data_IF_070250428874
#
_entry.id   IF_070250428874
#
_cell.length_a   1.000
_cell.length_b   1.000
_cell.length_c   1.000
_cell.angle_alpha   90.00
_cell.angle_beta   90.00
_cell.angle_gamma   90.00
#
_symmetry.space_group_name_H-M   'P 1'
#
loop_
_entity.id
_entity.type
_entity.pdbx_description
1 polymer ?
#
# COMPACT_ATOMS: atom_id res chain seq x y z
N UNK A 1 -45.26 -54.12 -6.88
CA UNK A 1 -44.52 -53.41 -6.70
C UNK A 1 -43.98 -52.35 -5.65
N UNK A 2 -42.43 -52.74 -5.20
CA UNK A 2 -42.28 -51.83 -3.89
C UNK A 2 -40.65 -51.29 -4.68
N UNK A 3 -40.77 -50.47 -4.78
CA UNK A 3 -39.40 -49.50 -5.96
C UNK A 3 -38.90 -48.56 -4.32
N UNK A 4 -37.70 -49.45 -3.89
CA UNK A 4 -36.63 -49.19 -2.76
C UNK A 4 -35.75 -48.14 -3.64
N UNK A 5 -35.54 -47.16 -4.07
CA UNK A 5 -34.63 -46.61 -4.66
C UNK A 5 -34.21 -45.49 -4.54
N UNK A 6 -34.25 -44.93 -3.07
CA UNK A 6 -33.48 -43.34 -2.68
C UNK A 6 -32.63 -43.58 -2.10
N UNK A 7 -31.60 -44.44 -1.50
CA UNK A 7 -30.46 -44.98 -0.82
C UNK A 7 -29.34 -43.92 -1.01
N UNK A 8 -28.96 -44.40 -2.13
CA UNK A 8 -27.55 -43.89 -3.04
C UNK A 8 -27.22 -42.59 -3.65
N UNK A 9 -28.65 -42.03 -4.24
CA UNK A 9 -28.70 -40.84 -3.78
C UNK A 9 -27.98 -39.34 -3.22
N UNK A 10 -29.08 -40.05 -1.43
CA UNK A 10 -28.61 -39.46 -0.31
C UNK A 10 -27.39 -39.06 0.17
N UNK A 11 -26.70 -40.51 0.02
CA UNK A 11 -25.25 -40.45 0.43
C UNK A 11 -24.17 -39.65 -0.26
N UNK A 12 -24.83 -39.58 -1.81
CA UNK A 12 -23.71 -38.82 -2.79
C UNK A 12 -23.57 -37.24 -2.00
N UNK A 13 -25.18 -36.50 -1.59
CA UNK A 13 -25.39 -35.80 -1.26
C UNK A 13 -24.22 -34.91 -0.03
N UNK A 14 -25.16 -36.23 1.23
CA UNK A 14 -24.40 -35.98 2.75
C UNK A 14 -22.60 -35.81 2.66
N UNK A 15 -22.13 -36.42 1.32
CA UNK A 15 -20.59 -36.60 1.48
C UNK A 15 -19.93 -34.77 0.53
N UNK A 16 -21.06 -34.72 -0.18
CA UNK A 16 -20.71 -33.43 -0.79
C UNK A 16 -20.79 -32.41 0.18
N UNK A 17 -21.32 -32.19 1.18
CA UNK A 17 -21.69 -30.93 2.17
C UNK A 17 -20.38 -31.89 2.99
N UNK A 18 -19.99 -32.65 3.15
CA UNK A 18 -19.53 -32.47 4.49
C UNK A 18 -18.07 -32.31 3.60
N UNK A 19 -17.68 -31.99 2.15
CA UNK A 19 -16.50 -31.84 1.71
C UNK A 19 -16.72 -30.52 1.54
N UNK A 20 -17.45 -29.84 1.05
CA UNK A 20 -17.67 -28.26 1.37
C UNK A 20 -17.09 -27.61 2.84
N UNK A 21 -18.30 -28.19 3.70
CA UNK A 21 -18.39 -27.43 4.72
C UNK A 21 -16.60 -27.77 5.71
N UNK A 22 -16.13 -29.18 5.37
CA UNK A 22 -14.30 -29.18 5.49
C UNK A 22 -13.44 -28.10 5.28
N UNK A 23 -13.42 -28.08 4.25
CA UNK A 23 -12.68 -27.14 2.87
C UNK A 23 -12.68 -25.58 3.34
N UNK A 24 -14.18 -25.30 3.77
CA UNK A 24 -13.69 -23.60 4.60
C UNK A 24 -13.22 -23.63 5.71
N UNK A 25 -13.38 -24.65 6.73
CA UNK A 25 -12.89 -25.01 8.21
C UNK A 25 -11.01 -25.11 7.71
N UNK A 26 -10.98 -25.78 7.36
CA UNK A 26 -9.38 -25.91 7.15
C UNK A 26 -8.73 -24.52 6.67
N UNK A 27 -9.33 -23.42 5.86
CA UNK A 27 -8.86 -22.23 5.54
C UNK A 27 -8.90 -21.24 6.68
N UNK A 28 -9.49 -21.07 7.49
CA UNK A 28 -9.70 -20.19 8.55
C UNK A 28 -8.78 -20.52 10.01
N UNK A 29 -8.12 -21.66 9.83
CA UNK A 29 -7.58 -21.99 10.97
C UNK A 29 -6.09 -21.96 11.05
N UNK A 30 -5.63 -20.89 10.00
CA UNK A 30 -4.22 -20.69 9.69
C UNK A 30 -3.89 -19.54 9.90
N UNK A 31 -5.51 -18.47 9.85
CA UNK A 31 -5.38 -16.96 9.86
C UNK A 31 -5.18 -16.69 11.65
N UNK A 32 -5.56 -17.30 12.70
CA UNK A 32 -5.20 -17.35 13.94
C UNK A 32 -3.97 -17.42 14.49
N UNK A 33 -3.29 -18.37 13.76
CA UNK A 33 -1.72 -18.92 14.87
C UNK A 33 -0.80 -17.40 14.42
N UNK A 34 -1.09 -16.64 12.93
CA UNK A 34 -0.05 -15.48 12.73
C UNK A 34 -0.42 -14.41 13.50
N UNK A 35 -1.66 -14.12 14.43
CA UNK A 35 -1.90 -13.42 15.21
C UNK A 35 -1.45 -13.42 16.67
N UNK A 36 -1.72 -14.28 17.31
CA UNK A 36 -1.23 -14.57 18.20
C UNK A 36 0.41 -14.86 18.67
N UNK A 37 1.24 -14.92 17.45
CA UNK A 37 2.84 -14.42 17.88
C UNK A 37 3.20 -13.01 17.69
N UNK A 38 2.29 -12.25 16.92
CA UNK A 38 2.98 -10.88 16.36
C UNK A 38 2.40 -9.84 18.59
N UNK A 39 1.71 -10.94 19.17
CA UNK A 39 0.76 -10.42 20.39
C UNK A 39 2.60 -10.33 21.73
N UNK A 40 3.18 -11.29 21.38
CA UNK A 40 3.70 -12.03 22.23
C UNK A 40 5.59 -11.51 22.21
N UNK A 41 5.44 -10.84 21.31
CA UNK A 41 6.84 -9.73 20.84
C UNK A 41 6.91 -8.33 21.23
N UNK A 42 5.45 -7.96 21.71
CA UNK A 42 5.73 -6.61 22.10
C UNK A 42 5.52 -6.26 23.43
N UNK A 43 5.51 -7.46 24.15
CA UNK A 43 5.08 -7.20 25.40
C UNK A 43 6.84 -7.75 26.20
N UNK A 44 7.74 -7.80 25.69
CA UNK A 44 9.18 -8.49 26.20
C UNK A 44 10.01 -7.64 25.79
N UNK A 45 10.51 -6.49 25.34
CA UNK A 45 11.24 -5.62 25.12
C UNK A 45 11.67 -4.13 25.72
N UNK A 46 10.78 -4.37 26.71
CA UNK A 46 10.76 -3.44 27.67
C UNK A 46 11.52 -3.77 29.26
N UNK A 47 12.63 -3.61 29.24
CA UNK A 47 13.82 -4.10 30.44
C UNK A 47 14.89 -4.16 30.71
N UNK A 48 15.95 -3.24 30.43
CA UNK A 48 17.55 -3.75 30.76
C UNK A 48 17.85 -1.96 30.87
N UNK A 49 18.71 -1.57 31.92
CA UNK A 49 19.21 -0.67 32.43
C UNK A 49 20.47 -0.38 31.84
N UNK A 50 21.24 0.18 31.04
CA UNK A 50 22.07 0.66 30.40
C UNK A 50 22.42 2.16 30.69
N UNK A 51 23.31 2.30 32.23
CA UNK A 51 24.18 3.23 32.92
C UNK A 51 25.24 3.70 31.85
N UNK A 52 25.21 4.72 31.11
CA UNK A 52 26.50 5.59 30.30
C UNK A 52 25.84 6.71 30.49
N UNK A 53 27.00 7.53 31.69
CA UNK A 53 26.61 9.43 32.03
C UNK A 53 27.26 9.74 30.89
N UNK A 54 27.02 10.45 30.12
CA UNK A 54 27.39 11.55 29.04
C UNK A 54 27.18 13.15 29.64
N UNK A 55 27.38 13.86 30.30
CA UNK A 55 27.58 15.13 31.03
C UNK A 55 27.47 16.05 29.35
N UNK A 56 25.99 16.74 29.25
CA UNK A 56 26.28 17.77 28.45
C UNK A 56 24.60 18.86 29.19
N UNK A 57 25.19 19.64 29.44
CA UNK A 57 24.10 21.01 29.38
C UNK A 57 22.68 20.16 29.02
N UNK A 58 22.43 20.82 30.00
CA UNK A 58 20.77 21.24 30.72
C UNK A 58 19.99 21.92 29.47
N UNK A 59 19.61 21.61 28.31
CA UNK A 59 18.32 21.95 27.42
C UNK A 59 17.45 21.21 28.44
N UNK A 60 16.44 22.39 28.81
CA UNK A 60 15.22 22.90 29.08
C UNK A 60 13.94 21.82 28.92
N UNK A 61 13.78 20.59 29.54
CA UNK A 61 12.97 20.15 29.45
C UNK A 61 11.65 20.34 28.92
N UNK A 62 11.71 20.90 27.60
CA UNK A 62 9.55 20.66 27.03
C UNK A 62 9.94 19.73 27.06
N UNK A 63 8.45 19.47 27.79
CA UNK A 63 7.74 18.42 27.99
C UNK A 63 7.38 17.82 27.03
N UNK A 64 7.50 16.62 26.13
CA UNK A 64 7.20 15.81 24.71
C UNK A 64 5.80 15.79 25.22
N UNK A 65 4.69 16.91 24.63
CA UNK A 65 3.22 16.54 24.42
C UNK A 65 3.71 16.20 23.07
N UNK A 66 3.29 15.04 22.63
CA UNK A 66 3.07 14.02 21.72
C UNK A 66 2.20 15.35 20.93
N UNK A 67 2.97 15.97 19.83
CA UNK A 67 2.83 16.72 18.46
C UNK A 67 2.80 16.04 17.45
N UNK A 68 1.30 15.39 17.21
CA UNK A 68 1.42 14.55 16.25
C UNK A 68 2.43 14.51 15.16
N UNK A 69 3.07 14.39 14.25
CA UNK A 69 4.14 14.37 13.29
C UNK A 69 3.03 15.42 12.47
N UNK A 70 3.79 16.66 12.21
CA UNK A 70 3.72 17.97 11.40
C UNK A 70 4.15 16.83 9.74
N UNK A 71 3.50 16.47 9.45
CA UNK A 71 3.02 16.44 8.12
C UNK A 71 3.39 17.65 7.22
N UNK A 72 5.36 17.64 6.56
CA UNK A 72 5.06 19.06 5.51
C UNK A 72 5.03 18.72 4.57
N UNK A 73 4.57 19.26 3.44
CA UNK A 73 4.90 19.34 1.99
C UNK A 73 6.13 18.94 1.73
N UNK A 74 6.72 18.26 1.02
CA UNK A 74 7.94 18.00 0.34
C UNK A 74 8.02 17.31 -0.86
N UNK A 75 8.98 18.35 -1.89
CA UNK A 75 9.36 18.29 -3.18
C UNK A 75 10.52 17.05 -3.56
N UNK A 76 10.48 16.36 -4.36
CA UNK A 76 11.90 15.43 -4.45
C UNK A 76 12.21 15.70 -6.05
N UNK A 77 13.47 15.64 -6.55
CA UNK A 77 13.99 15.86 -7.81
C UNK A 77 14.17 14.07 -8.29
N UNK A 78 14.03 13.61 -9.33
CA UNK A 78 14.87 12.14 -9.63
C UNK A 78 14.40 11.35 -10.12
N UNK A 79 14.87 10.34 -11.17
CA UNK A 79 14.40 9.85 -12.09
C UNK A 79 13.90 8.10 -11.61
N UNK A 80 12.73 7.81 -12.23
CA UNK A 80 12.35 6.66 -11.91
C UNK A 80 11.38 6.00 -12.89
N UNK A 81 11.52 4.65 -13.73
CA UNK A 81 10.78 4.16 -14.11
C UNK A 81 9.82 3.06 -13.15
N UNK A 82 8.51 3.47 -13.45
CA UNK A 82 7.23 2.62 -12.64
C UNK A 82 6.47 2.18 -13.67
N UNK A 83 6.28 -0.02 -13.30
CA UNK A 83 4.39 -0.09 -13.94
C UNK A 83 3.27 0.35 -13.33
N UNK A 84 2.66 1.72 -13.98
CA UNK A 84 1.16 1.68 -13.31
C UNK A 84 0.24 1.35 -14.05
N UNK A 85 -1.40 1.19 -13.78
CA UNK A 85 -2.47 1.41 -14.13
C UNK A 85 -3.57 2.14 -14.01
N UNK A 86 -4.01 2.35 -14.68
CA UNK A 86 -5.28 3.23 -14.07
C UNK A 86 -5.88 2.81 -12.88
N UNK A 87 -6.06 3.93 -11.48
CA UNK A 87 -6.97 3.53 -10.76
C UNK A 87 -8.46 3.98 -10.93
N UNK A 88 -8.24 5.62 -11.26
CA UNK A 88 -10.06 6.33 -11.33
C UNK A 88 -9.66 7.14 -12.52
N UNK A 89 -10.50 7.56 -13.06
CA UNK A 89 -10.94 8.41 -14.35
C UNK A 89 -10.20 9.67 -14.21
N UNK A 90 -9.76 10.33 -14.99
CA UNK A 90 -9.17 11.53 -15.11
C UNK A 90 -9.95 13.06 -14.33
N UNK A 91 -9.01 13.87 -13.56
CA UNK A 91 -10.09 14.80 -12.55
C UNK A 91 -9.18 15.63 -12.91
N UNK A 92 -9.56 17.26 -13.45
CA UNK A 92 -9.37 18.13 -13.42
C UNK A 92 -7.64 18.00 -14.14
N UNK A 93 -7.90 17.18 -15.09
CA UNK A 93 -6.49 17.52 -16.25
C UNK A 93 -5.07 15.86 -15.54
N UNK A 94 -5.64 15.77 -14.26
CA UNK A 94 -4.39 14.99 -13.11
C UNK A 94 -5.03 13.56 -13.67
N UNK A 95 -3.98 12.85 -13.52
CA UNK A 95 -4.41 10.93 -13.60
C UNK A 95 -4.61 10.36 -12.44
N UNK A 96 -4.92 9.86 -11.48
CA UNK A 96 -4.88 8.82 -10.54
C UNK A 96 -4.28 6.98 -11.29
N UNK A 97 -3.58 7.07 -10.80
CA UNK A 97 -2.66 5.36 -11.08
C UNK A 97 -2.14 4.79 -10.19
N UNK A 98 -2.55 3.51 -10.22
CA UNK A 98 -2.03 2.29 -9.48
C UNK A 98 -0.84 1.74 -9.71
N UNK A 99 0.34 2.00 -8.79
CA UNK A 99 2.01 1.68 -9.25
C UNK A 99 2.21 0.20 -8.77
N UNK A 100 2.80 -0.56 -9.49
CA UNK A 100 3.02 -1.97 -9.26
C UNK A 100 4.10 -1.78 -7.89
N UNK A 101 3.36 -2.85 -7.24
CA UNK A 101 4.36 -3.34 -5.68
C UNK A 101 6.18 -2.83 -5.60
N UNK A 102 6.82 -3.78 -6.64
CA UNK A 102 8.14 -3.85 -7.15
C UNK A 102 8.51 -2.01 -7.48
N UNK A 103 8.14 -1.25 -7.81
CA UNK A 103 8.50 0.35 -8.56
C UNK A 103 7.92 0.91 -7.02
N UNK A 104 7.10 0.69 -6.18
CA UNK A 104 6.95 1.63 -5.15
C UNK A 104 7.79 2.16 -4.19
N UNK A 105 9.24 1.12 -4.08
CA UNK A 105 10.49 1.06 -3.16
C UNK A 105 11.44 2.26 -4.36
N UNK A 106 11.32 2.48 -5.61
CA UNK A 106 11.95 3.30 -6.61
C UNK A 106 11.79 4.68 -6.47
N UNK A 107 10.79 5.07 -5.61
CA UNK A 107 10.31 5.89 -5.83
C UNK A 107 11.02 7.13 -4.52
N UNK A 108 11.11 8.35 -4.16
CA UNK A 108 11.78 9.01 -3.19
C UNK A 108 11.26 9.57 -2.42
N UNK A 109 9.77 9.24 -2.07
CA UNK A 109 8.52 9.77 -1.36
C UNK A 109 8.41 8.18 -0.49
N UNK A 110 9.05 6.97 -0.73
CA UNK A 110 8.56 6.16 0.12
C UNK A 110 9.26 5.25 1.60
N UNK A 111 9.93 7.02 2.07
CA UNK A 111 9.78 6.75 3.46
C UNK A 111 8.42 7.06 4.33
N UNK A 112 7.13 6.51 3.50
CA UNK A 112 5.25 6.26 3.80
C UNK A 112 5.59 4.98 4.78
N UNK A 113 5.15 4.90 5.58
CA UNK A 113 4.28 3.79 6.37
C UNK A 113 3.06 3.11 5.73
N UNK A 114 3.11 3.34 4.14
CA UNK A 114 1.92 2.96 3.53
C UNK A 114 2.48 1.92 2.27
N UNK A 115 3.29 1.23 2.57
CA UNK A 115 3.29 -0.16 1.53
C UNK A 115 2.08 -0.58 0.86
N UNK A 116 0.95 -0.26 0.74
CA UNK A 116 -0.47 -0.91 0.40
C UNK A 116 -0.56 -1.29 -0.74
N UNK A 117 -0.84 -2.46 -1.09
CA UNK A 117 -0.70 -3.52 -2.25
C UNK A 117 -1.64 -2.34 -3.61
N UNK A 118 -2.40 -1.53 -2.93
CA UNK A 118 -3.40 -0.47 -3.77
C UNK A 118 -2.38 1.14 -3.63
N UNK A 119 -0.98 1.24 -3.90
CA UNK A 119 -0.84 2.49 -3.25
C UNK A 119 -0.93 3.14 -5.03
N UNK A 120 -1.90 4.28 -4.68
CA UNK A 120 -2.28 5.19 -5.73
C UNK A 120 -1.36 6.51 -5.78
N UNK A 121 -0.85 6.96 -6.90
CA UNK A 121 -0.10 8.09 -6.90
C UNK A 121 -1.26 8.89 -8.09
N UNK A 122 -0.85 10.49 -7.82
CA UNK A 122 -1.55 10.98 -9.12
C UNK A 122 -0.35 12.19 -9.58
N UNK A 123 -0.47 12.13 -11.35
CA UNK A 123 0.31 12.20 -12.45
C UNK A 123 -0.65 13.73 -12.62
N UNK A 124 0.38 14.81 -12.56
CA UNK A 124 -0.14 15.96 -12.85
C UNK A 124 0.21 16.81 -13.97
N UNK A 125 0.83 16.06 -15.20
CA UNK A 125 1.21 16.47 -16.50
C UNK A 125 1.41 15.68 -17.27
N UNK A 126 0.20 14.79 -17.17
CA UNK A 126 0.08 13.43 -18.03
C UNK A 126 -0.01 14.37 -19.43
N UNK A 127 0.84 13.84 -20.53
CA UNK A 127 0.66 13.59 -21.74
C UNK A 127 -0.75 13.02 -22.77
N UNK A 128 -0.90 13.50 -23.95
CA UNK A 128 -2.25 12.62 -24.40
C UNK A 128 -1.76 11.18 -25.11
N UNK A 129 -0.82 11.02 -25.60
CA UNK A 129 -0.25 9.38 -25.44
C UNK A 129 -0.23 8.60 -24.19
N UNK A 130 0.15 8.89 -23.02
CA UNK A 130 0.29 8.48 -21.36
C UNK A 130 -1.22 8.52 -21.12
N UNK A 131 -2.18 9.26 -21.48
CA UNK A 131 -3.11 9.44 -20.86
C UNK A 131 -4.22 8.17 -22.10
N UNK A 132 -3.96 8.03 -23.50
CA UNK A 132 -4.49 6.51 -24.19
C UNK A 132 -4.09 5.65 -23.75
N UNK A 133 -2.70 5.52 -23.02
CA UNK A 133 -2.12 4.09 -23.06
C UNK A 133 -2.49 3.85 -21.29
N UNK A 134 -2.56 4.70 -20.67
CA UNK A 134 -3.42 4.22 -19.10
C UNK A 134 -4.92 3.92 -19.19
N UNK A 135 -5.47 4.65 -20.32
CA UNK A 135 -6.81 4.37 -20.06
C UNK A 135 -7.18 2.77 -20.37
N UNK A 136 -6.44 2.53 -21.07
CA UNK A 136 -6.55 0.98 -21.81
C UNK A 136 -5.71 -0.05 -20.75
N UNK A 137 -4.74 0.54 -19.85
CA UNK A 137 -4.11 -0.32 -19.26
C UNK A 137 -4.65 -1.05 -17.84
N UNK A 138 -4.22 -2.11 -17.49
CA UNK A 138 -4.83 -2.95 -16.22
C UNK A 138 -3.75 -3.30 -15.05
N UNK A 139 -3.95 -3.99 -14.28
CA UNK A 139 -2.94 -4.57 -13.38
C UNK A 139 -2.02 -5.26 -14.26
N UNK A 140 -2.55 -6.70 -14.82
CA UNK A 140 -1.92 -7.83 -16.05
C UNK A 140 -1.24 -7.07 -17.05
N UNK A 141 -1.34 -5.74 -17.33
CA UNK A 141 -0.99 -4.88 -18.48
C UNK A 141 -0.67 -3.46 -18.13
N UNK A 142 0.54 -3.42 -17.34
CA UNK A 142 0.99 -2.24 -16.71
C UNK A 142 1.66 -1.35 -17.82
N UNK A 143 1.52 0.20 -17.59
CA UNK A 143 2.15 1.04 -18.85
C UNK A 143 3.80 1.42 -17.85
N UNK A 144 4.55 1.73 -18.54
CA UNK A 144 5.54 1.70 -18.04
C UNK A 144 5.88 3.22 -18.40
N UNK A 145 6.08 3.74 -17.14
CA UNK A 145 5.96 5.67 -16.89
C UNK A 145 7.55 6.15 -16.53
N UNK A 146 8.10 7.07 -16.70
CA UNK A 146 9.36 7.59 -16.28
C UNK A 146 8.90 8.87 -16.07
N UNK A 147 9.03 8.47 -14.64
CA UNK A 147 8.53 10.08 -13.38
C UNK A 147 10.13 10.81 -12.94
N UNK A 148 9.94 11.95 -12.91
CA UNK A 148 11.46 13.24 -12.54
C UNK A 148 10.70 13.82 -11.65
N UNK A 149 9.70 13.80 -11.52
CA UNK A 149 8.88 15.01 -10.07
C UNK A 149 8.29 14.28 -9.16
N UNK A 150 8.49 14.63 -7.71
CA UNK A 150 7.90 13.77 -7.02
C UNK A 150 7.17 14.65 -5.92
N UNK A 151 6.24 14.54 -5.03
CA UNK A 151 5.44 15.61 -4.38
C UNK A 151 4.86 15.24 -3.27
N UNK A 152 5.47 14.83 -2.31
CA UNK A 152 4.33 14.61 -0.71
C UNK A 152 3.52 15.46 -0.53
N UNK A 153 2.41 15.27 -0.44
CA UNK A 153 0.73 15.53 0.30
C UNK A 153 1.11 14.99 1.38
N UNK A 154 0.48 15.85 2.61
CA UNK A 154 -0.17 15.22 3.85
C UNK A 154 -1.34 14.64 3.87
N UNK A 155 -2.38 14.77 3.38
CA UNK A 155 -3.67 14.50 3.29
C UNK A 155 -4.12 13.77 2.18
N UNK A 156 -3.39 13.53 1.15
CA UNK A 156 -3.81 13.16 -0.32
C UNK A 156 -2.66 12.28 -1.01
N UNK A 157 -2.82 11.36 -1.51
CA UNK A 157 -2.02 10.39 -2.50
C UNK A 157 -0.81 11.41 -2.90
N UNK A 158 0.46 10.98 -3.02
CA UNK A 158 1.61 11.54 -3.66
C UNK A 158 1.42 12.29 -5.02
N UNK A 159 1.77 13.15 -5.38
CA UNK A 159 2.01 13.83 -7.23
C UNK A 159 3.04 13.09 -7.39
N UNK A 160 3.03 12.93 -8.74
CA UNK A 160 4.61 12.66 -9.53
C UNK A 160 4.06 13.38 -10.92
N UNK A 161 5.11 13.68 -11.17
CA UNK A 161 5.52 14.38 -12.62
C UNK A 161 6.43 13.59 -13.93
N UNK A 162 6.08 14.03 -14.93
CA UNK A 162 6.86 13.70 -15.68
C UNK A 162 7.74 14.65 -15.87
N UNK A 163 7.98 15.74 -15.95
CA UNK A 163 8.98 16.58 -15.34
C UNK A 163 9.66 17.10 -14.24
N UNK A 164 10.62 17.82 -14.27
CA UNK A 164 11.65 17.55 -12.84
C UNK A 164 10.16 18.32 -11.84
N UNK A 165 10.43 18.12 -10.76
CA UNK A 165 9.69 18.48 -9.36
C UNK A 165 9.83 20.48 -9.27
N UNK A 166 10.92 21.09 -9.49
CA UNK A 166 11.51 22.28 -9.73
C UNK A 166 10.46 23.10 -10.85
N UNK A 167 9.98 22.52 -12.11
CA UNK A 167 9.25 23.10 -13.30
C UNK A 167 7.72 23.08 -13.24
N UNK A 168 7.19 21.90 -12.23
CA UNK A 168 6.09 21.36 -11.73
C UNK A 168 5.44 22.07 -10.60
N UNK A 169 6.02 22.10 -9.25
CA UNK A 169 5.72 22.02 -8.37
C UNK A 169 6.09 23.29 -7.04
N UNK A 170 7.04 23.60 -7.79
CA UNK A 170 7.84 25.24 -7.17
C UNK A 170 7.51 25.80 -7.59
N UNK A 171 6.61 26.25 -8.26
CA UNK A 171 5.72 27.71 -9.33
C UNK A 171 4.39 28.02 -7.95
N UNK A 172 4.76 28.19 -7.08
CA UNK A 172 4.15 29.05 -6.13
C UNK A 172 4.67 29.93 -4.70
#
# INVERSE_FOLDING_TARGET
>A
MRNNLPSQFTIGIIILVAITFGGIFHLSGERQQLAQNYQKQKNQNSGSHLRTKINVTKVEERKEEEKGEICNPRYFEGESEINAWMANDMENGKMSVRVKRNDIEKMPTTKMELMDENFVVIIVDPTEEMKNNLQNSSENNPVALKIRGFARSCQKAPYVSIEDASKVFKKG
#
